data_IF_517655184622
#
_entry.id   IF_517655184622
#
_cell.length_a   1.000
_cell.length_b   1.000
_cell.length_c   1.000
_cell.angle_alpha   90.00
_cell.angle_beta   90.00
_cell.angle_gamma   90.00
#
_symmetry.space_group_name_H-M   'P 1'
#
loop_
_entity.id
_entity.type
_entity.pdbx_description
1 polymer ?
#
# COMPACT_ATOMS: atom_id res chain seq x y z
N UNK A 1 -54.32 3.65 -12.14
CA UNK A 1 -53.14 4.32 -12.79
C UNK A 1 -52.18 3.36 -12.68
N UNK A 2 -51.65 2.39 -13.69
CA UNK A 2 -51.32 1.06 -14.22
C UNK A 2 -49.57 1.42 -13.38
N UNK A 3 -49.22 0.62 -12.56
CA UNK A 3 -47.94 0.09 -12.19
C UNK A 3 -47.25 0.11 -13.12
N UNK A 4 -47.05 -0.57 -14.12
CA UNK A 4 -46.15 -0.82 -15.27
C UNK A 4 -45.97 0.66 -15.99
N UNK A 5 -46.63 1.54 -16.04
CA UNK A 5 -46.36 2.50 -16.45
C UNK A 5 -45.31 3.74 -15.78
N UNK A 6 -45.49 3.63 -14.42
CA UNK A 6 -44.46 4.31 -13.49
C UNK A 6 -42.92 3.59 -13.25
N UNK A 7 -42.54 2.31 -14.02
CA UNK A 7 -41.76 1.72 -14.02
C UNK A 7 -40.84 2.15 -15.66
N UNK A 8 -41.58 2.92 -16.53
CA UNK A 8 -41.34 3.41 -17.87
C UNK A 8 -40.66 4.11 -17.86
N UNK A 9 -40.74 5.37 -16.52
CA UNK A 9 -40.18 7.03 -16.73
C UNK A 9 -39.38 6.68 -15.65
N UNK A 10 -38.88 6.12 -14.87
CA UNK A 10 -38.12 6.11 -13.95
C UNK A 10 -36.59 6.38 -15.03
N UNK A 11 -35.65 6.79 -14.67
CA UNK A 11 -34.46 7.00 -14.87
C UNK A 11 -33.14 6.21 -14.58
N UNK A 12 -32.32 5.62 -15.35
CA UNK A 12 -31.85 4.02 -14.86
C UNK A 12 -30.82 4.42 -13.46
N UNK A 13 -30.76 6.02 -13.66
CA UNK A 13 -29.95 6.20 -12.11
C UNK A 13 -30.27 7.10 -11.24
N UNK A 14 -30.35 7.03 -9.62
CA UNK A 14 -30.83 7.01 -9.13
C UNK A 14 -30.43 8.72 -8.38
N UNK A 15 -31.40 9.87 -8.48
CA UNK A 15 -31.03 10.92 -8.45
C UNK A 15 -29.83 11.43 -7.03
N UNK A 16 -30.90 10.41 -5.79
CA UNK A 16 -29.96 10.17 -4.37
C UNK A 16 -29.89 8.78 -4.23
N UNK A 17 -29.19 8.89 -3.65
CA UNK A 17 -28.77 7.26 -3.04
C UNK A 17 -28.50 7.64 -1.05
N UNK A 18 -28.56 6.95 -0.21
CA UNK A 18 -28.41 6.78 1.04
C UNK A 18 -28.39 5.32 1.70
N UNK A 19 -27.59 5.23 2.85
CA UNK A 19 -27.42 4.16 3.26
C UNK A 19 -28.69 3.11 3.47
N UNK A 20 -29.99 3.46 3.37
CA UNK A 20 -31.94 3.08 3.61
C UNK A 20 -32.55 3.00 1.94
N UNK A 21 -32.19 4.29 1.44
CA UNK A 21 -32.95 4.06 0.30
C UNK A 21 -32.13 4.58 -0.39
N UNK A 22 -33.24 4.57 -1.96
CA UNK A 22 -32.50 5.37 -3.79
C UNK A 22 -33.52 5.67 -4.13
N UNK A 23 -33.47 7.43 -4.52
CA UNK A 23 -34.69 8.51 -4.89
C UNK A 23 -34.05 8.42 -6.30
N UNK A 24 -35.29 7.94 -7.21
CA UNK A 24 -35.26 7.94 -8.51
C UNK A 24 -36.20 9.34 -9.11
N UNK A 25 -35.52 10.35 -9.74
CA UNK A 25 -36.38 11.60 -10.17
C UNK A 25 -37.90 10.89 -10.71
N UNK A 26 -38.91 10.84 -10.89
CA UNK A 26 -40.09 10.56 -11.54
C UNK A 26 -40.22 11.45 -12.14
N UNK A 27 -41.56 11.18 -13.35
CA UNK A 27 -41.95 12.35 -14.13
C UNK A 27 -42.98 12.89 -13.08
N UNK A 28 -43.86 12.34 -11.78
CA UNK A 28 -44.60 13.11 -11.26
C UNK A 28 -44.22 13.64 -10.01
N UNK A 29 -43.83 12.66 -9.01
CA UNK A 29 -43.05 12.64 -7.87
C UNK A 29 -41.87 11.39 -7.69
N UNK A 30 -41.17 12.28 -6.94
CA UNK A 30 -39.86 11.15 -6.84
C UNK A 30 -40.50 9.84 -6.17
N UNK A 31 -39.12 8.24 -6.06
CA UNK A 31 -39.44 7.30 -6.19
C UNK A 31 -38.80 6.96 -5.41
N UNK A 32 -39.16 6.80 -3.99
CA UNK A 32 -38.11 6.08 -2.78
C UNK A 32 -38.37 4.69 -3.34
N UNK A 33 -37.42 4.05 -3.19
CA UNK A 33 -37.06 2.20 -2.75
C UNK A 33 -36.22 1.83 -1.93
N UNK A 34 -36.72 1.35 -1.15
CA UNK A 34 -35.35 0.93 0.17
C UNK A 34 -34.59 -0.13 -0.69
N UNK A 35 -33.29 0.36 -0.13
CA UNK A 35 -32.03 0.07 -0.71
C UNK A 35 -31.91 -1.84 -0.75
N UNK A 36 -32.67 -2.55 0.41
CA UNK A 36 -33.18 -4.03 0.75
C UNK A 36 -33.72 -4.36 -0.74
N UNK A 37 -34.10 -3.49 -1.72
CA UNK A 37 -35.20 -4.31 -2.77
C UNK A 37 -34.35 -3.91 -3.94
N UNK A 38 -33.25 -3.46 -3.84
CA UNK A 38 -32.46 -3.52 -5.29
C UNK A 38 -31.43 -4.36 -4.86
N UNK A 39 -31.25 -5.17 -6.22
CA UNK A 39 -30.27 -5.80 -6.26
C UNK A 39 -28.71 -5.45 -5.53
N UNK A 40 -28.07 -6.06 -4.61
CA UNK A 40 -26.83 -6.02 -4.45
C UNK A 40 -26.12 -5.32 -4.86
N UNK A 41 -25.52 -5.76 -6.15
CA UNK A 41 -24.58 -5.29 -6.93
C UNK A 41 -24.70 -3.88 -7.53
N UNK A 42 -26.11 -4.12 -8.24
CA UNK A 42 -26.86 -2.70 -8.85
C UNK A 42 -26.26 -1.40 -7.62
N UNK A 43 -26.68 -1.76 -6.64
CA UNK A 43 -27.02 -0.97 -5.34
C UNK A 43 -25.43 -0.42 -5.18
N UNK A 44 -24.39 -0.99 -4.64
CA UNK A 44 -23.29 -0.67 -4.82
C UNK A 44 -22.07 0.11 -6.13
N UNK A 45 -22.80 -0.41 -7.59
CA UNK A 45 -22.13 0.23 -8.22
C UNK A 45 -22.82 1.49 -8.66
N UNK A 46 -23.99 1.74 -8.46
CA UNK A 46 -24.35 3.06 -8.04
C UNK A 46 -23.87 3.80 -7.04
N UNK A 47 -23.66 2.90 -5.83
CA UNK A 47 -22.95 4.08 -4.60
C UNK A 47 -21.63 4.67 -4.85
N UNK A 48 -20.54 3.69 -5.39
CA UNK A 48 -18.97 4.12 -6.05
C UNK A 48 -18.65 5.17 -6.39
N UNK A 49 -19.97 5.06 -7.31
CA UNK A 49 -20.75 6.10 -8.50
C UNK A 49 -20.91 7.64 -8.34
N UNK A 50 -21.65 7.82 -6.96
CA UNK A 50 -22.56 8.57 -6.13
C UNK A 50 -21.91 9.56 -5.89
N UNK A 51 -21.45 11.13 -5.92
CA UNK A 51 -20.84 11.79 -5.39
C UNK A 51 -21.05 12.31 -3.83
N UNK A 52 -22.45 12.33 -3.88
CA UNK A 52 -22.84 12.99 -2.34
C UNK A 52 -22.93 11.46 -1.19
N UNK A 53 -22.74 10.76 -1.30
CA UNK A 53 -22.18 9.66 -0.31
C UNK A 53 -20.74 9.69 0.24
N UNK A 54 -20.28 9.71 1.30
CA UNK A 54 -19.14 9.95 1.82
C UNK A 54 -18.69 8.57 1.51
N UNK A 55 -17.06 8.16 1.31
CA UNK A 55 -16.11 7.55 1.24
C UNK A 55 -16.57 6.24 2.15
N UNK A 56 -16.96 5.73 3.37
CA UNK A 56 -17.43 4.87 3.97
C UNK A 56 -18.49 4.19 4.06
N UNK A 57 -19.32 4.88 3.31
CA UNK A 57 -21.34 4.52 3.12
C UNK A 57 -21.39 3.93 1.69
N UNK A 58 -20.44 4.10 1.04
CA UNK A 58 -19.94 3.62 -0.54
C UNK A 58 -19.28 2.40 -0.42
N UNK A 59 -18.08 2.18 0.46
CA UNK A 59 -17.12 1.16 0.67
C UNK A 59 -18.11 0.38 1.47
N UNK A 60 -19.28 0.34 2.36
CA UNK A 60 -19.85 -0.69 3.29
C UNK A 60 -21.07 -0.33 2.28
N UNK A 61 -21.69 -0.27 1.48
CA UNK A 61 -22.60 -0.62 0.57
C UNK A 61 -22.62 -1.96 -0.52
N UNK A 62 -20.86 -1.46 -0.87
CA UNK A 62 -20.08 -2.21 -1.91
C UNK A 62 -19.67 -3.42 -1.25
N UNK A 63 -18.99 -3.25 0.07
CA UNK A 63 -18.32 -4.32 0.36
C UNK A 63 -19.57 -5.68 1.23
N UNK A 64 -20.82 -5.19 1.20
CA UNK A 64 -21.84 -5.87 1.57
C UNK A 64 -22.40 -6.60 0.26
N UNK A 65 -22.33 -6.06 -0.82
CA UNK A 65 -22.65 -6.92 -2.05
C UNK A 65 -21.28 -7.66 -2.49
N UNK A 66 -20.31 -8.36 -1.48
CA UNK A 66 -18.93 -8.97 -1.97
C UNK A 66 -18.60 -7.90 -3.26
N UNK A 67 -17.89 -6.88 -3.55
CA UNK A 67 -17.48 -6.17 -4.44
C UNK A 67 -16.17 -5.36 -4.21
N UNK A 68 -15.48 -6.34 -3.41
CA UNK A 68 -14.01 -5.93 -2.58
C UNK A 68 -13.71 -5.94 -2.90
N UNK A 69 -12.83 -6.27 -4.68
CA UNK A 69 -11.64 -6.17 -5.57
C UNK A 69 -12.47 -4.28 -5.96
N UNK A 70 -13.43 -4.16 -6.11
CA UNK A 70 -14.05 -2.47 -6.85
C UNK A 70 -14.10 -1.67 -5.89
N UNK A 71 -14.69 -1.52 -4.26
CA UNK A 71 -13.89 -0.96 -3.43
C UNK A 71 -12.96 -0.66 -3.03
N UNK A 72 -11.48 -1.44 -3.28
CA UNK A 72 -10.35 -1.53 -3.06
C UNK A 72 -9.88 -0.67 -3.99
N UNK A 73 -9.82 -1.18 -5.32
CA UNK A 73 -9.84 0.32 -6.48
C UNK A 73 -10.67 1.38 -6.44
N UNK A 74 -11.29 1.71 -5.76
CA UNK A 74 -11.61 2.99 -5.40
C UNK A 74 -11.18 3.21 -4.31
N UNK A 75 -10.90 2.72 -2.83
CA UNK A 75 -10.14 3.75 -1.71
C UNK A 75 -8.87 3.42 -2.12
N UNK A 76 -7.94 2.58 -3.36
CA UNK A 76 -6.73 3.30 -3.71
C UNK A 76 -6.78 4.53 -4.52
N UNK A 77 -7.94 5.18 -5.23
CA UNK A 77 -8.10 5.98 -5.91
C UNK A 77 -8.57 7.44 -4.86
N UNK A 78 -9.16 7.28 -4.01
CA UNK A 78 -9.61 8.35 -3.05
C UNK A 78 -8.63 9.01 -2.01
N UNK A 79 -8.23 7.62 -1.46
CA UNK A 79 -7.52 8.02 -0.07
C UNK A 79 -6.42 8.42 -0.21
N UNK A 80 -5.96 8.35 -1.91
CA UNK A 80 -4.38 9.36 -2.08
C UNK A 80 -3.62 10.67 -1.55
N UNK A 81 -3.10 10.49 -0.36
CA UNK A 81 -2.18 11.70 -0.12
C UNK A 81 -3.71 12.30 1.29
N UNK A 82 -4.43 11.13 1.64
CA UNK A 82 -5.54 11.73 2.83
C UNK A 82 -5.60 10.41 3.99
N UNK A 83 -5.78 11.16 4.90
CA UNK A 83 -5.36 10.66 6.11
C UNK A 83 -7.03 9.64 6.07
N UNK A 84 -7.41 8.44 6.81
CA UNK A 84 -8.77 7.51 6.88
C UNK A 84 -9.22 8.51 7.65
N UNK A 85 -10.45 8.61 7.55
CA UNK A 85 -11.79 8.99 8.19
C UNK A 85 -12.24 7.88 9.27
N UNK A 86 -12.78 8.54 10.59
CA UNK A 86 -12.61 7.43 12.07
C UNK A 86 -13.93 6.58 11.21
N UNK A 87 -15.05 7.09 10.54
CA UNK A 87 -16.31 5.93 9.66
C UNK A 87 -15.52 5.00 8.89
N UNK A 88 -14.54 5.75 7.67
CA UNK A 88 -13.91 4.23 7.29
C UNK A 88 -13.26 3.04 7.49
N UNK A 89 -12.24 3.55 8.80
CA UNK A 89 -11.58 2.72 9.41
C UNK A 89 -12.34 1.67 10.23
N UNK A 90 -13.83 2.25 11.08
CA UNK A 90 -14.84 1.31 11.38
C UNK A 90 -15.06 0.45 10.28
N UNK A 91 -15.35 0.38 8.82
CA UNK A 91 -15.73 -0.07 7.47
C UNK A 91 -14.58 -1.18 7.52
N UNK A 92 -13.15 -0.79 7.57
CA UNK A 92 -12.31 -1.67 6.87
C UNK A 92 -11.68 -2.73 8.03
N UNK A 93 -12.11 -2.11 9.41
CA UNK A 93 -11.97 -2.79 10.56
C UNK A 93 -13.07 -4.35 10.71
N UNK A 94 -14.34 -3.75 10.28
CA UNK A 94 -15.37 -4.80 9.97
C UNK A 94 -15.32 -5.62 8.80
N UNK A 95 -14.54 -5.58 7.89
CA UNK A 95 -14.43 -6.49 6.67
C UNK A 95 -12.70 -6.80 6.87
N UNK A 96 -11.89 -6.54 7.66
CA UNK A 96 -11.17 -7.60 7.88
C UNK A 96 -11.16 -7.97 9.45
N UNK A 97 -12.30 -8.15 10.11
CA UNK A 97 -12.42 -9.25 11.03
C UNK A 97 -13.55 -10.11 10.34
N UNK A 98 -14.28 -10.07 9.01
CA UNK A 98 -15.02 -10.91 8.49
C UNK A 98 -14.06 -11.31 7.27
N UNK A 99 -12.81 -11.27 6.69
CA UNK A 99 -11.87 -11.77 6.29
C UNK A 99 -10.82 -12.43 7.31
N UNK A 100 -10.78 -12.66 8.27
CA UNK A 100 -10.37 -13.30 9.58
C UNK A 100 -11.27 -14.18 9.45
N UNK A 101 -12.26 -14.21 10.00
CA UNK A 101 -13.34 -15.14 9.96
C UNK A 101 -13.26 -16.28 8.91
N UNK A 102 -13.52 -15.76 7.56
CA UNK A 102 -13.67 -16.70 6.62
C UNK A 102 -12.56 -17.53 6.25
N UNK A 103 -10.74 -16.70 6.75
CA UNK A 103 -9.73 -17.76 6.21
C UNK A 103 -9.88 -18.61 7.76
N UNK A 104 -10.36 -18.46 8.83
CA UNK A 104 -10.16 -18.80 10.22
C UNK A 104 -8.37 -18.74 10.84
N UNK A 105 -8.99 -17.07 10.72
CA UNK A 105 -7.58 -16.60 11.28
C UNK A 105 -7.96 -16.36 12.96
N UNK A 106 -6.76 -16.01 13.46
CA UNK A 106 -7.10 -16.04 15.09
C UNK A 106 -7.64 -14.26 15.06
N UNK A 107 -8.47 -14.27 15.56
CA UNK A 107 -8.90 -12.94 16.27
C UNK A 107 -7.73 -12.03 17.14
N UNK A 108 -7.94 -10.44 16.76
CA UNK A 108 -6.92 -9.82 17.66
C UNK A 108 -5.57 -9.66 17.81
N UNK A 109 -5.34 -10.10 17.19
CA UNK A 109 -3.57 -10.07 16.62
C UNK A 109 -3.65 -9.06 15.77
N UNK A 110 -2.20 -7.88 15.99
CA UNK A 110 -1.84 -7.53 14.57
C UNK A 110 -1.21 -7.71 13.60
N UNK A 111 -1.10 -9.28 13.63
CA UNK A 111 0.01 -10.21 12.89
C UNK A 111 -0.51 -11.75 12.84
N UNK A 112 -0.94 -12.12 12.03
CA UNK A 112 -1.17 -13.36 11.65
C UNK A 112 -0.15 -14.49 10.79
N UNK A 113 0.06 -15.20 11.43
CA UNK A 113 0.85 -16.45 10.34
C UNK A 113 0.47 -17.41 10.08
N UNK A 114 0.94 -17.84 9.01
CA UNK A 114 0.03 -19.55 8.24
C UNK A 114 1.04 -19.92 7.33
N UNK A 115 1.14 -21.65 7.18
CA UNK A 115 2.17 -22.19 6.54
C UNK A 115 3.15 -22.68 7.40
N UNK A 116 3.04 -22.51 8.68
CA UNK A 116 4.11 -22.88 9.74
C UNK A 116 3.48 -23.93 11.07
N UNK A 117 3.85 -24.83 11.52
CA UNK A 117 3.52 -25.22 12.91
C UNK A 117 3.73 -24.68 13.93
N UNK A 118 3.16 -24.51 14.82
CA UNK A 118 2.38 -23.84 16.34
C UNK A 118 4.12 -23.06 16.62
N UNK A 119 5.44 -24.31 16.93
CA UNK A 119 6.08 -24.02 17.63
C UNK A 119 7.13 -23.11 16.67
N UNK A 120 7.37 -23.02 15.37
CA UNK A 120 7.63 -21.93 14.28
C UNK A 120 7.39 -21.13 14.70
N UNK A 121 6.17 -20.94 14.46
CA UNK A 121 5.53 -19.85 13.95
C UNK A 121 5.72 -18.51 15.83
N UNK A 122 5.97 -19.41 16.96
CA UNK A 122 5.99 -18.32 17.95
C UNK A 122 7.52 -18.07 17.99
N UNK A 123 8.39 -18.08 17.30
CA UNK A 123 9.89 -18.06 17.46
C UNK A 123 9.57 -16.53 16.20
N UNK A 124 9.12 -16.64 14.76
CA UNK A 124 8.95 -16.04 13.76
C UNK A 124 8.15 -15.36 14.40
N UNK A 125 7.31 -15.16 15.17
CA UNK A 125 6.19 -14.33 15.24
C UNK A 125 7.11 -12.57 15.90
N UNK A 126 7.79 -13.21 16.99
CA UNK A 126 8.95 -11.72 17.47
C UNK A 126 9.38 -11.02 16.60
N UNK A 127 10.13 -11.86 15.10
CA UNK A 127 10.62 -11.29 14.02
C UNK A 127 10.24 -10.72 13.03
N UNK A 128 8.60 -11.09 13.08
CA UNK A 128 7.53 -10.39 11.74
C UNK A 128 7.09 -9.30 12.31
N UNK A 129 6.91 -9.19 13.74
CA UNK A 129 6.54 -8.25 14.28
C UNK A 129 7.48 -7.16 14.31
N UNK A 130 8.48 -7.54 14.96
CA UNK A 130 9.99 -5.83 14.97
C UNK A 130 9.75 -5.58 13.47
N UNK A 131 10.07 -6.29 12.25
CA UNK A 131 9.85 -5.62 10.77
C UNK A 131 8.88 -5.07 10.36
N UNK A 132 7.40 -5.23 11.21
CA UNK A 132 6.46 -4.77 10.78
C UNK A 132 6.20 -3.23 11.82
N UNK A 133 7.09 -3.37 12.68
CA UNK A 133 7.08 -2.46 13.62
C UNK A 133 8.14 -1.11 13.31
N UNK A 134 9.46 -2.01 12.48
CA UNK A 134 10.19 -1.01 11.62
C UNK A 134 9.74 -0.47 10.74
N UNK A 135 8.94 -0.81 9.52
CA UNK A 135 8.22 -0.47 8.61
C UNK A 135 6.86 0.79 9.11
N UNK A 136 6.67 0.76 10.06
CA UNK A 136 5.46 1.29 10.81
C UNK A 136 6.13 2.62 11.08
N UNK A 137 7.45 2.17 12.19
CA UNK A 137 8.14 3.73 12.23
C UNK A 137 9.16 4.47 10.87
N UNK A 138 9.63 3.84 10.38
CA UNK A 138 10.11 4.37 9.10
C UNK A 138 8.74 5.21 8.10
N UNK A 139 7.69 4.70 7.85
CA UNK A 139 6.52 5.23 7.20
C UNK A 139 5.48 6.12 8.11
N UNK A 140 5.77 6.35 9.26
CA UNK A 140 5.00 6.92 10.05
C UNK A 140 4.96 8.59 9.72
N UNK A 141 5.85 8.88 9.59
CA UNK A 141 5.62 10.38 9.27
C UNK A 141 5.12 10.64 7.61
N UNK A 142 4.73 9.56 7.17
CA UNK A 142 3.82 10.04 5.75
C UNK A 142 2.39 9.62 6.54
N UNK A 143 2.28 9.12 6.99
CA UNK A 143 0.66 8.23 7.23
C UNK A 143 0.40 7.19 6.55
N UNK A 144 1.67 6.40 6.74
CA UNK A 144 1.84 4.87 5.98
C UNK A 144 2.06 4.06 7.37
N UNK A 145 1.86 2.36 7.66
CA UNK A 145 0.69 1.96 6.43
C UNK A 145 -0.93 2.34 6.37
N UNK A 146 -1.82 1.90 5.60
CA UNK A 146 -2.83 2.63 5.28
C UNK A 146 -3.76 1.19 5.80
N UNK A 147 -3.79 0.06 5.83
CA UNK A 147 -4.29 -0.93 6.03
C UNK A 147 -4.97 -1.09 7.47
N UNK A 148 -6.56 -1.41 7.76
CA UNK A 148 -7.06 -2.18 8.77
C UNK A 148 -6.83 -3.28 8.89
N UNK A 149 -6.53 -4.04 9.90
CA UNK A 149 -6.27 -4.78 10.87
C UNK A 149 -4.94 -5.53 10.41
N UNK A 150 -5.04 -7.22 11.09
CA UNK A 150 -3.87 -7.75 10.54
C UNK A 150 -2.52 -7.70 9.70
N UNK A 151 -1.63 -7.52 9.33
CA UNK A 151 -0.66 -8.33 8.52
C UNK A 151 -1.00 -9.83 8.65
N UNK A 152 -1.12 -10.88 7.38
CA UNK A 152 -0.78 -11.74 7.01
C UNK A 152 -0.01 -12.28 6.41
N UNK A 153 0.89 -12.69 6.86
CA UNK A 153 1.98 -13.21 6.59
C UNK A 153 1.93 -14.92 6.00
N UNK A 154 2.09 -14.96 4.92
CA UNK A 154 1.89 -16.41 5.00
C UNK A 154 3.70 -17.34 3.91
N UNK A 155 4.11 -18.15 4.77
CA UNK A 155 5.34 -18.09 4.74
C UNK A 155 5.32 -19.64 4.30
N UNK A 156 5.55 -19.61 2.92
CA UNK A 156 6.09 -20.80 1.77
C UNK A 156 6.82 -21.70 2.38
N UNK A 157 6.25 -23.30 1.86
CA UNK A 157 7.43 -24.17 2.25
C UNK A 157 8.29 -24.01 0.59
N UNK A 158 9.44 -25.16 0.97
CA UNK A 158 10.16 -25.10 -0.70
C UNK A 158 9.78 -25.34 -2.35
N UNK A 159 8.32 -25.18 -2.47
CA UNK A 159 7.74 -24.67 -3.53
C UNK A 159 6.43 -24.32 -3.57
N UNK A 160 6.53 -23.21 -4.24
CA UNK A 160 5.69 -21.98 -4.19
C UNK A 160 4.23 -23.08 -5.45
N UNK A 161 3.25 -22.52 -5.32
CA UNK A 161 2.46 -22.21 -6.45
C UNK A 161 2.57 -20.90 -7.02
N UNK A 162 2.27 -20.92 -8.36
CA UNK A 162 2.26 -19.38 -9.28
C UNK A 162 1.24 -19.13 -8.85
N UNK A 163 -0.06 -19.17 -8.37
CA UNK A 163 -0.97 -18.40 -7.78
C UNK A 163 -0.74 -17.82 -6.07
N UNK A 164 0.31 -18.08 -5.20
CA UNK A 164 0.30 -17.81 -4.57
C UNK A 164 1.38 -16.66 -3.99
N UNK A 165 2.22 -16.14 -5.38
CA UNK A 165 2.99 -14.99 -5.20
C UNK A 165 2.96 -13.70 -4.95
N UNK A 166 1.91 -13.48 -5.69
CA UNK A 166 1.33 -11.69 -5.48
C UNK A 166 1.05 -11.34 -4.41
N UNK A 167 1.76 -10.02 -3.82
CA UNK A 167 0.91 -9.42 -2.75
C UNK A 167 -0.34 -8.62 -2.92
N UNK A 168 -1.21 -9.60 -2.24
CA UNK A 168 -2.85 -9.24 -2.06
C UNK A 168 -2.50 -7.88 -1.48
N UNK A 169 -2.94 -6.24 -1.66
CA UNK A 169 -2.92 -5.15 -1.98
C UNK A 169 -3.85 -4.56 -1.22
N UNK A 170 -5.21 -5.28 -0.32
CA UNK A 170 -6.04 -5.19 0.22
C UNK A 170 -5.98 -4.09 1.18
N UNK A 171 -6.73 -3.00 1.97
CA UNK A 171 -6.50 -2.06 3.05
C UNK A 171 -6.92 -2.92 4.07
N UNK A 172 -7.66 -3.90 3.87
CA UNK A 172 -8.09 -5.07 5.02
C UNK A 172 -7.56 -6.16 4.94
N UNK A 173 -6.61 -6.42 6.02
CA UNK A 173 -6.06 -7.90 6.03
C UNK A 173 -5.15 -8.09 5.03
N UNK A 174 -4.01 -7.34 4.51
CA UNK A 174 -3.02 -7.77 3.52
C UNK A 174 -2.22 -8.64 3.70
N UNK A 175 -1.79 -9.56 2.47
CA UNK A 175 -1.45 -10.66 2.84
C UNK A 175 -0.01 -10.73 1.97
N UNK A 176 0.88 -10.74 3.08
CA UNK A 176 2.65 -10.89 2.64
C UNK A 176 2.55 -12.16 2.68
N UNK A 177 3.36 -12.98 1.20
CA UNK A 177 4.16 -14.12 0.56
C UNK A 177 5.11 -13.97 1.13
N UNK A 178 5.96 -14.86 1.93
CA UNK A 178 7.65 -14.86 2.08
C UNK A 178 7.81 -15.90 1.92
N UNK A 179 8.92 -16.02 0.80
CA UNK A 179 9.97 -17.32 0.22
C UNK A 179 11.02 -16.96 0.89
N UNK A 180 11.60 -18.45 1.00
CA UNK A 180 13.74 -18.44 1.05
C UNK A 180 13.45 -19.22 2.37
N UNK A 181 14.93 -19.00 2.46
CA UNK A 181 16.15 -19.54 4.07
C UNK A 181 15.10 -19.02 5.13
N UNK A 182 14.69 -20.16 6.29
CA UNK A 182 14.07 -20.13 7.29
C UNK A 182 15.28 -19.86 8.62
N UNK A 183 16.00 -18.71 8.19
CA UNK A 183 17.17 -18.41 8.95
C UNK A 183 16.57 -17.33 9.63
N UNK A 184 16.30 -16.71 11.19
CA UNK A 184 15.27 -15.46 11.80
C UNK A 184 15.79 -14.16 10.58
N UNK A 185 16.81 -13.79 10.52
CA UNK A 185 17.39 -12.66 10.41
C UNK A 185 17.20 -12.64 8.98
N UNK A 186 17.75 -13.50 8.37
CA UNK A 186 17.31 -13.54 6.62
C UNK A 186 15.43 -13.30 6.30
N UNK A 187 14.37 -13.92 7.16
CA UNK A 187 13.39 -13.89 7.01
C UNK A 187 12.87 -12.46 7.79
N UNK A 188 13.33 -11.56 8.33
CA UNK A 188 12.80 -10.46 8.92
C UNK A 188 13.40 -9.48 8.11
N UNK A 189 15.06 -9.71 7.12
CA UNK A 189 14.98 -8.61 6.16
C UNK A 189 13.86 -8.56 4.90
N UNK A 190 13.68 -10.30 4.63
CA UNK A 190 12.43 -10.35 3.76
C UNK A 190 11.39 -9.99 3.94
N UNK A 191 10.83 -10.09 4.72
CA UNK A 191 9.61 -9.16 5.60
C UNK A 191 9.55 -7.62 5.31
N UNK A 192 10.54 -7.35 6.09
CA UNK A 192 10.71 -5.34 5.96
C UNK A 192 10.76 -5.47 4.41
N UNK A 193 11.14 -6.16 3.28
CA UNK A 193 11.26 -6.00 1.97
C UNK A 193 9.71 -6.08 1.69
N UNK A 194 9.24 -7.16 1.62
CA UNK A 194 7.97 -7.24 1.40
C UNK A 194 6.44 -6.25 1.91
N UNK A 195 7.01 -5.99 3.11
CA UNK A 195 6.23 -4.99 3.98
C UNK A 195 6.75 -3.40 3.02
N UNK A 196 7.47 -3.29 2.67
CA UNK A 196 7.90 -1.87 2.14
C UNK A 196 7.50 -2.05 0.86
N UNK A 197 7.27 -2.78 0.02
CA UNK A 197 6.68 -3.23 -1.16
C UNK A 197 5.25 -2.98 -1.16
N UNK A 198 4.45 -3.69 -0.33
CA UNK A 198 3.47 -3.27 0.07
C UNK A 198 2.72 -2.11 -0.19
N UNK A 199 3.68 -1.69 0.85
CA UNK A 199 3.81 0.27 0.84
C UNK A 199 3.75 0.67 -0.21
N UNK A 200 4.42 0.44 -1.00
CA UNK A 200 4.68 1.42 -2.35
C UNK A 200 4.21 1.10 -3.24
N UNK A 201 3.15 -0.05 -3.37
CA UNK A 201 2.08 -0.45 -3.87
C UNK A 201 1.04 0.47 -4.01
N UNK A 202 1.22 0.34 -2.41
CA UNK A 202 -0.36 1.21 -1.95
C UNK A 202 -0.21 2.88 -2.19
N UNK A 203 0.95 3.53 -2.49
CA UNK A 203 1.40 4.10 -3.07
C UNK A 203 1.22 5.12 -4.62
N UNK A 204 0.57 3.94 -5.61
CA UNK A 204 -0.14 4.22 -6.90
C UNK A 204 0.90 4.43 -7.21
N UNK A 205 2.35 3.51 -8.02
CA UNK A 205 3.25 4.13 -8.53
C UNK A 205 3.01 4.96 -10.02
N UNK A 206 3.80 5.19 -10.40
CA UNK A 206 3.96 5.90 -11.82
C UNK A 206 3.90 4.21 -12.71
N UNK A 207 2.94 5.07 -14.17
CA UNK A 207 2.75 4.14 -15.16
C UNK A 207 3.61 2.54 -15.25
N UNK A 208 4.63 3.46 -15.05
CA UNK A 208 6.04 2.33 -15.69
C UNK A 208 6.54 1.49 -14.49
N UNK A 209 5.69 1.89 -13.16
CA UNK A 209 6.62 1.65 -11.86
C UNK A 209 7.74 2.35 -11.20
N UNK A 210 7.59 1.86 -9.81
CA UNK A 210 8.73 2.87 -9.04
C UNK A 210 9.89 2.48 -9.75
N UNK A 211 11.02 3.41 -10.32
CA UNK A 211 12.46 2.97 -10.61
C UNK A 211 13.48 1.79 -9.72
N UNK A 212 13.79 1.41 -10.27
CA UNK A 212 14.26 0.20 -9.47
C UNK A 212 15.52 0.62 -8.92
N UNK A 213 16.04 1.72 -8.35
CA UNK A 213 16.78 2.58 -7.80
C UNK A 213 16.36 2.60 -6.44
N UNK A 214 15.64 3.35 -6.64
CA UNK A 214 14.21 3.30 -5.51
C UNK A 214 13.91 2.00 -5.07
N UNK A 215 13.44 1.25 -5.11
CA UNK A 215 12.82 0.12 -4.33
C UNK A 215 13.64 -0.60 -4.36
N UNK A 216 14.71 -1.22 -4.81
CA UNK A 216 15.91 -1.99 -3.98
C UNK A 216 17.06 -0.34 -2.97
N UNK A 217 16.64 0.49 -2.89
CA UNK A 217 17.54 1.43 -2.18
C UNK A 217 16.36 1.14 -0.73
N UNK A 218 15.24 1.54 -1.10
CA UNK A 218 14.48 1.58 0.07
C UNK A 218 14.04 -0.17 0.70
N UNK A 219 14.51 -1.32 0.17
CA UNK A 219 14.27 -2.42 0.57
C UNK A 219 15.76 -3.16 1.49
N UNK A 220 16.81 -2.47 0.93
CA UNK A 220 17.58 -2.57 1.54
C UNK A 220 18.22 -1.74 2.97
N UNK A 221 17.24 -0.30 2.59
CA UNK A 221 17.22 0.51 3.99
C UNK A 221 16.49 -0.25 5.20
N UNK A 222 15.08 -0.56 4.64
CA UNK A 222 14.41 -1.38 5.48
C UNK A 222 14.56 -3.01 6.02
N UNK A 223 15.76 -3.39 5.19
CA UNK A 223 16.37 -4.62 5.67
C UNK A 223 17.18 -4.52 6.54
N UNK A 224 17.96 -4.03 6.37
CA UNK A 224 19.05 -3.19 7.73
C UNK A 224 18.42 -2.85 8.76
N UNK A 225 17.18 -1.90 8.90
CA UNK A 225 16.76 -1.54 9.94
C UNK A 225 15.96 -2.31 10.74
N UNK A 226 15.17 -3.43 10.00
CA UNK A 226 14.36 -4.63 10.81
C UNK A 226 15.50 -5.53 11.48
N UNK A 227 17.00 -5.75 10.85
CA UNK A 227 18.14 -6.31 11.59
C UNK A 227 18.44 -5.67 12.86
N UNK A 228 18.29 -4.54 13.24
CA UNK A 228 18.70 -3.72 14.26
C UNK A 228 19.63 -2.70 13.81
N UNK A 229 20.08 -3.03 12.41
CA UNK A 229 21.54 -2.10 11.32
C UNK A 229 20.85 -1.16 11.12
N UNK A 230 21.34 -0.15 11.58
CA UNK A 230 21.18 1.64 11.20
C UNK A 230 22.03 1.56 10.04
N UNK A 231 21.76 1.68 8.43
CA UNK A 231 23.09 2.00 7.51
C UNK A 231 23.84 3.02 8.03
N UNK A 232 25.12 2.96 8.13
CA UNK A 232 26.07 3.78 8.35
C UNK A 232 25.97 4.91 7.56
N UNK A 233 25.75 6.41 8.12
CA UNK A 233 25.66 7.33 7.03
C UNK A 233 27.31 7.57 6.18
N UNK A 234 28.28 7.26 7.29
CA UNK A 234 29.62 7.53 6.59
C UNK A 234 29.97 6.10 5.43
N UNK A 235 29.77 4.82 5.54
CA UNK A 235 29.82 3.87 4.90
C UNK A 235 28.98 4.37 3.58
N UNK A 236 27.62 4.91 3.74
CA UNK A 236 26.73 5.34 2.69
C UNK A 236 27.51 6.46 1.63
N UNK A 237 27.89 7.49 2.43
CA UNK A 237 29.03 8.32 1.93
C UNK A 237 29.91 7.89 1.04
N UNK A 238 30.99 7.16 1.60
CA UNK A 238 32.18 7.01 1.16
C UNK A 238 31.53 5.75 -0.26
N UNK A 239 30.28 5.07 -0.43
CA UNK A 239 30.29 4.50 -1.35
C UNK A 239 29.94 5.70 -2.56
N UNK A 240 29.33 6.51 -2.05
CA UNK A 240 28.29 7.36 -3.02
C UNK A 240 30.33 8.45 -3.75
N UNK A 241 30.94 8.59 -2.77
CA UNK A 241 31.85 9.07 -3.39
C UNK A 241 32.88 8.67 -4.10
N UNK A 242 33.27 7.30 -3.91
CA UNK A 242 33.95 6.14 -4.83
C UNK A 242 33.09 5.90 -6.00
N UNK A 243 31.51 6.07 -5.97
CA UNK A 243 30.88 5.75 -7.75
C UNK A 243 31.20 7.00 -8.20
N UNK A 244 31.18 8.30 -7.37
CA UNK A 244 30.95 9.70 -8.12
C UNK A 244 29.82 9.71 -8.98
N UNK A 245 29.59 11.12 -9.18
CA UNK A 245 28.41 12.68 -9.59
C UNK A 245 27.92 11.74 -11.08
N UNK A 246 28.54 11.07 -12.08
CA UNK A 246 28.17 10.69 -13.10
C UNK A 246 27.87 9.26 -12.75
N UNK A 247 28.28 8.23 -12.15
CA UNK A 247 27.67 6.19 -11.61
C UNK A 247 26.18 7.05 -10.85
N UNK A 248 26.63 7.96 -10.07
CA UNK A 248 24.91 8.20 -9.70
C UNK A 248 23.75 8.96 -10.56
N UNK A 249 24.29 10.03 -11.47
CA UNK A 249 23.57 10.63 -12.23
C UNK A 249 22.76 8.92 -13.15
N UNK A 250 24.19 8.07 -13.90
CA UNK A 250 23.16 7.35 -14.48
C UNK A 250 22.24 6.18 -14.06
N UNK A 251 22.67 5.89 -12.89
CA UNK A 251 21.64 5.20 -11.91
C UNK A 251 20.14 5.80 -11.96
N UNK A 252 20.24 7.26 -11.27
CA UNK A 252 19.19 7.94 -11.72
C UNK A 252 17.88 8.16 -12.63
N UNK A 253 19.37 7.62 -13.82
CA UNK A 253 18.29 7.57 -15.49
C UNK A 253 17.85 6.35 -15.64
N UNK A 254 18.02 5.16 -14.86
CA UNK A 254 17.63 4.22 -15.43
C UNK A 254 16.35 3.85 -15.64
N UNK A 255 15.94 3.21 -16.87
CA UNK A 255 14.01 3.29 -17.21
C UNK A 255 13.71 2.04 -15.99
N UNK A 256 12.15 2.12 -15.78
CA UNK A 256 11.60 1.02 -15.04
C UNK A 256 11.09 -0.02 -16.22
N UNK A 257 10.79 -1.11 -16.42
CA UNK A 257 11.62 -1.92 -15.43
C UNK A 257 13.66 -2.25 -15.89
N UNK A 258 14.34 -1.88 -14.89
CA UNK A 258 15.91 -2.26 -14.98
C UNK A 258 16.09 -3.28 -14.00
N UNK A 259 16.77 -4.51 -14.39
CA UNK A 259 17.71 -4.94 -13.26
C UNK A 259 19.34 -3.89 -12.92
N UNK A 260 19.38 -4.38 -11.82
CA UNK A 260 20.59 -3.56 -11.15
C UNK A 260 21.88 -4.53 -11.23
N UNK A 261 23.20 -4.00 -11.49
CA UNK A 261 24.16 -4.90 -10.73
C UNK A 261 24.44 -4.51 -9.58
N UNK A 262 25.75 -5.11 -8.87
CA UNK A 262 25.68 -5.66 -7.43
C UNK A 262 26.06 -3.75 -7.26
N UNK A 263 26.68 -3.43 -7.64
CA UNK A 263 27.69 -2.10 -7.38
C UNK A 263 26.38 -1.46 -7.51
N UNK A 264 25.51 -1.01 -8.28
CA UNK A 264 24.33 -0.56 -8.20
C UNK A 264 23.10 -0.63 -7.29
N UNK A 265 23.11 -1.48 -6.86
CA UNK A 265 22.27 -2.13 -6.18
C UNK A 265 22.93 -1.62 -4.14
N UNK A 266 24.36 -1.43 -4.29
CA UNK A 266 25.25 -0.92 -3.42
C UNK A 266 24.44 0.46 -3.11
N UNK A 267 24.74 0.99 -4.52
CA UNK A 267 25.05 2.55 -4.45
C UNK A 267 23.33 3.16 -4.25
N UNK A 268 22.58 2.65 -4.76
CA UNK A 268 20.77 2.50 -4.64
C UNK A 268 20.70 2.86 -2.82
N UNK A 269 21.30 2.03 -2.00
CA UNK A 269 21.40 1.53 -0.60
C UNK A 269 21.58 3.14 -0.41
N UNK A 270 23.31 3.06 -0.40
CA UNK A 270 23.92 4.35 -0.40
C UNK A 270 23.50 5.08 -0.10
N UNK A 271 22.68 5.83 -1.48
CA UNK A 271 21.66 7.04 -1.71
C UNK A 271 20.26 7.35 -0.52
N UNK A 272 19.49 6.54 -0.87
CA UNK A 272 18.36 6.14 0.30
C UNK A 272 18.66 5.71 1.31
N UNK A 273 20.19 5.93 1.95
CA UNK A 273 20.10 5.94 3.38
C UNK A 273 20.04 7.08 4.06
N UNK A 274 20.85 8.53 2.97
CA UNK A 274 20.81 10.03 2.85
C UNK A 274 18.94 10.50 2.77
N UNK A 275 18.40 9.58 2.19
CA UNK A 275 17.33 10.34 1.61
C UNK A 275 16.49 10.12 2.71
N UNK A 276 16.02 8.77 3.12
CA UNK A 276 15.16 8.37 4.18
C UNK A 276 15.75 8.46 5.77
N UNK A 277 17.11 9.29 6.27
CA UNK A 277 17.14 9.73 6.84
C UNK A 277 16.42 10.48 8.04
N UNK A 278 16.39 10.26 9.30
CA UNK A 278 15.44 10.73 10.27
C UNK A 278 15.23 12.28 10.02
N UNK A 279 16.33 13.36 9.85
CA UNK A 279 15.80 14.10 9.32
C UNK A 279 15.68 14.49 7.94
N UNK A 280 15.39 13.91 6.85
CA UNK A 280 15.14 14.58 5.64
C UNK A 280 13.92 13.65 5.46
N UNK A 281 13.35 12.52 5.79
CA UNK A 281 12.37 11.64 6.18
C UNK A 281 10.79 12.08 5.47
N UNK A 282 10.76 13.58 6.32
CA UNK A 282 9.45 14.32 6.24
C UNK A 282 8.99 14.61 4.52
N UNK A 283 10.61 14.66 4.18
CA UNK A 283 10.59 15.26 2.47
C UNK A 283 10.13 14.32 1.56
N UNK A 284 10.41 12.70 1.85
CA UNK A 284 9.78 11.51 1.21
C UNK A 284 8.38 11.38 0.43
N UNK A 285 7.57 11.99 0.96
CA UNK A 285 6.09 11.83 0.51
C UNK A 285 6.21 13.01 -0.89
N UNK A 286 6.72 14.33 -0.70
CA UNK A 286 6.49 14.80 -1.83
C UNK A 286 7.79 14.86 -2.95
N UNK A 287 8.91 14.09 -2.30
CA UNK A 287 10.06 13.20 -3.70
C UNK A 287 9.09 12.07 -4.18
N UNK A 288 8.44 10.85 -3.73
CA UNK A 288 7.70 10.17 -4.21
C UNK A 288 6.69 10.52 -5.51
N UNK A 289 5.91 11.52 -4.91
CA UNK A 289 5.02 11.97 -5.71
C UNK A 289 5.53 12.98 -6.93
N UNK A 290 6.70 13.63 -7.12
CA UNK A 290 7.17 14.08 -8.07
C UNK A 290 8.03 12.86 -9.19
N UNK A 291 8.25 11.80 -8.82
CA UNK A 291 8.56 10.77 -9.37
C UNK A 291 7.38 10.29 -9.90
N UNK A 292 6.42 10.11 -8.95
CA UNK A 292 5.09 9.62 -9.62
C UNK A 292 4.79 10.26 -10.93
N UNK A 293 4.92 11.76 -10.69
CA UNK A 293 3.87 12.77 -11.82
C UNK A 293 5.03 12.79 -13.21
N UNK A 294 6.07 11.76 -13.03
CA UNK A 294 7.04 11.41 -14.37
C UNK A 294 7.99 12.61 -14.20
N UNK A 295 8.58 13.71 -13.09
CA UNK A 295 9.57 14.44 -12.44
C UNK A 295 11.21 13.61 -13.04
N UNK A 296 11.52 14.29 -13.19
CA UNK A 296 13.22 13.50 -13.78
C UNK A 296 13.79 13.39 -12.42
N UNK A 297 14.71 12.18 -12.20
CA UNK A 297 14.95 12.25 -10.22
C UNK A 297 15.77 12.65 -9.96
N UNK A 298 16.74 13.62 -10.46
CA UNK A 298 17.77 14.37 -9.95
C UNK A 298 16.95 15.79 -9.74
N UNK A 299 16.15 16.23 -10.85
CA UNK A 299 15.03 17.23 -10.90
C UNK A 299 13.94 16.89 -9.47
N UNK A 300 13.33 15.94 -9.07
CA UNK A 300 12.76 15.36 -8.46
C UNK A 300 13.17 15.55 -6.47
N UNK A 301 14.62 15.15 -6.56
CA UNK A 301 15.63 15.09 -5.54
C UNK A 301 15.98 16.38 -4.92
N UNK A 302 16.31 17.51 -6.29
CA UNK A 302 16.95 18.61 -5.77
C UNK A 302 15.53 19.45 -5.29
N UNK A 303 14.20 19.55 -5.87
CA UNK A 303 13.11 20.26 -5.34
C UNK A 303 12.14 19.65 -3.71
N UNK A 304 12.15 18.42 -3.62
CA UNK A 304 11.88 17.71 -2.28
C UNK A 304 12.99 18.13 -1.59
N UNK A 305 14.03 17.82 -1.60
CA UNK A 305 15.28 17.89 -0.56
C UNK A 305 16.15 18.82 -0.14
N UNK A 306 16.10 19.74 -1.15
CA UNK A 306 16.86 20.78 -1.58
C UNK A 306 18.74 20.54 -1.85
N UNK A 307 18.68 19.47 -2.39
CA UNK A 307 20.11 18.50 -2.61
C UNK A 307 20.53 18.44 -4.21
N UNK A 308 21.42 19.09 -4.75
CA UNK A 308 22.28 18.85 -6.00
C UNK A 308 22.84 17.65 -6.00
N UNK A 309 23.48 17.59 -7.19
CA UNK A 309 24.49 16.38 -7.00
C UNK A 309 25.94 16.25 -6.28
N UNK A 310 26.28 17.61 -5.77
CA UNK A 310 27.67 17.92 -5.28
C UNK A 310 26.92 17.82 -3.87
N UNK A 311 25.51 17.88 -3.45
CA UNK A 311 25.31 17.60 -1.90
C UNK A 311 24.84 15.86 -2.32
N UNK A 312 24.73 15.37 -2.64
CA UNK A 312 24.64 13.96 -2.56
C UNK A 312 25.98 13.03 -2.46
N UNK A 313 27.43 13.62 -2.96
CA UNK A 313 28.77 13.74 -2.38
C UNK A 313 29.15 14.15 -1.33
N UNK A 314 28.57 15.02 -0.32
CA UNK A 314 29.38 15.58 0.17
C UNK A 314 28.57 15.20 1.97
N UNK A 315 28.55 15.08 2.67
CA UNK A 315 28.05 15.13 4.29
C UNK A 315 27.28 16.28 5.09
N UNK A 316 26.14 16.32 5.04
CA UNK A 316 25.48 17.86 5.31
C UNK A 316 24.11 16.97 6.24
#
# INVERSE_FOLDING_TARGET
MDPALLLHLIEPRPSQLSETHVVFAGTAVPVVIPLSWVDAKQAAAWALKHDSLNIATRAQIALRAGLDQQVWAYLQQDLRGRPLSLELERVLALWAAREQARLSLPAGSELVISGLEARERSTLQRHLSRALNEARIFWQPIGLPRWAGPVHFHILGAAPSPTDTAPDLRPALPRLVLSGPRDPATLRAAAAREINALILAQLAPPPGGWPPWLTVGLDGVMSARANGQVPSPLQALRQRQLAGGAAILTLLRLPAPSVLDEEQQQLSIALLTLLSSDRRRSALPSFLDLIRNGQDAQAAIKTAYGLDLNDLLIER
#
